data_IF_019276587198
#
_entry.id   IF_019276587198
#
_cell.length_a   1.000
_cell.length_b   1.000
_cell.length_c   1.000
_cell.angle_alpha   90.00
_cell.angle_beta   90.00
_cell.angle_gamma   90.00
#
_symmetry.space_group_name_H-M   'P 1'
#
loop_
_entity.id
_entity.type
_entity.pdbx_description
1 polymer ?
#
# COMPACT_ATOMS: atom_id res chain seq x y z
N UNK A 1 11.36 21.50 -16.48
CA UNK A 1 11.39 21.16 -14.93
C UNK A 1 9.94 20.95 -14.70
N UNK A 2 9.95 20.05 -14.28
CA UNK A 2 8.19 19.55 -13.99
C UNK A 2 7.44 20.26 -12.90
N UNK A 3 6.41 20.42 -13.02
CA UNK A 3 5.77 21.53 -11.98
C UNK A 3 4.54 20.13 -11.10
N UNK A 4 5.60 20.51 -9.77
CA UNK A 4 4.85 19.63 -8.52
C UNK A 4 4.32 20.58 -7.27
N UNK A 5 3.18 20.66 -7.22
CA UNK A 5 2.11 21.34 -5.98
C UNK A 5 2.05 20.29 -4.89
N UNK A 6 2.54 20.44 -4.01
CA UNK A 6 1.73 19.85 -2.64
C UNK A 6 0.64 20.79 -1.76
N UNK A 7 -0.56 20.32 -1.57
CA UNK A 7 -1.40 21.07 -0.51
C UNK A 7 -2.20 20.06 0.42
N UNK A 8 -2.46 21.23 1.62
CA UNK A 8 -3.22 20.52 2.77
C UNK A 8 -4.51 20.75 2.66
N UNK A 9 -5.77 20.38 2.58
CA UNK A 9 -6.98 20.75 2.86
C UNK A 9 -7.50 20.89 4.19
N UNK A 10 -6.70 20.85 5.20
CA UNK A 10 -7.23 21.64 6.29
C UNK A 10 -6.21 22.94 6.31
N UNK A 11 -5.57 22.98 5.82
CA UNK A 11 -5.14 24.58 5.48
C UNK A 11 -5.27 25.21 4.31
N UNK A 12 -5.30 24.51 3.30
CA UNK A 12 -6.18 25.65 2.19
C UNK A 12 -7.76 24.71 1.76
N UNK A 13 -8.89 25.10 2.43
CA UNK A 13 -10.24 24.15 2.26
C UNK A 13 -10.49 24.04 0.97
N UNK A 14 -9.99 25.30 -0.02
CA UNK A 14 -10.54 25.23 -1.75
C UNK A 14 -9.64 24.94 -2.05
N UNK A 15 -8.78 24.28 -1.67
CA UNK A 15 -7.16 23.26 -2.59
C UNK A 15 -8.12 22.89 -3.92
N UNK A 16 -9.41 21.81 -3.68
CA UNK A 16 -10.11 21.76 -4.59
C UNK A 16 -10.20 22.62 -5.86
N UNK A 17 -11.04 23.87 -5.49
CA UNK A 17 -11.97 24.80 -6.37
C UNK A 17 -10.15 25.15 -7.71
N UNK A 18 -11.21 24.90 -9.08
CA UNK A 18 -10.71 25.28 -10.31
C UNK A 18 -9.94 23.31 -10.90
N UNK A 19 -10.10 22.59 -9.80
CA UNK A 19 -9.50 21.41 -10.31
C UNK A 19 -11.07 20.69 -11.04
N UNK A 20 -10.85 19.55 -12.33
CA UNK A 20 -12.13 19.30 -12.35
C UNK A 20 -12.46 17.60 -12.25
N UNK A 21 -11.50 16.85 -11.14
CA UNK A 21 -11.19 15.37 -10.74
C UNK A 21 -10.35 15.23 -9.68
N UNK A 22 -10.67 14.67 -8.76
CA UNK A 22 -9.57 14.08 -7.97
C UNK A 22 -9.24 12.37 -8.52
N UNK A 23 -7.84 11.96 -8.31
CA UNK A 23 -7.45 10.87 -8.23
C UNK A 23 -7.06 9.76 -7.21
N UNK A 24 -7.78 8.89 -7.08
CA UNK A 24 -7.19 8.22 -5.81
C UNK A 24 -6.48 6.98 -6.24
N UNK A 25 -4.82 6.94 -5.82
CA UNK A 25 -3.81 5.98 -6.61
C UNK A 25 -3.29 4.83 -5.19
N UNK A 26 -3.10 3.99 -5.26
CA UNK A 26 -2.13 2.66 -4.88
C UNK A 26 -3.04 2.83 -3.28
N UNK A 27 -3.56 1.11 -3.16
CA UNK A 27 -4.71 1.33 -2.49
C UNK A 27 -5.55 -0.67 -2.69
N UNK A 28 -5.29 -0.95 -1.73
CA UNK A 28 -5.21 -2.64 -2.17
C UNK A 28 -6.49 -3.25 -1.63
N UNK A 29 -6.99 -4.52 -1.93
CA UNK A 29 -7.97 -4.89 -1.79
C UNK A 29 -7.91 -6.03 -1.09
N UNK A 30 -8.96 -6.74 -1.08
CA UNK A 30 -8.76 -8.39 -0.33
C UNK A 30 -8.06 -9.67 -1.51
N UNK A 31 -7.61 -9.18 -2.76
CA UNK A 31 -7.26 -9.46 -3.62
C UNK A 31 -5.60 -9.39 -3.62
N UNK A 32 -5.45 -8.64 -2.96
CA UNK A 32 -3.97 -8.51 -2.20
C UNK A 32 -3.33 -9.37 -0.93
N UNK A 33 -2.16 -9.82 -1.07
CA UNK A 33 -1.23 -11.12 0.10
C UNK A 33 -0.60 -10.18 0.56
N UNK A 34 -0.79 -9.86 1.88
CA UNK A 34 0.14 -9.14 2.83
C UNK A 34 0.97 -10.19 3.47
N UNK A 35 2.30 -10.52 3.57
CA UNK A 35 3.19 -11.32 3.64
C UNK A 35 3.23 -11.10 5.87
N UNK A 36 3.19 -12.44 6.53
CA UNK A 36 2.68 -11.87 7.97
C UNK A 36 4.29 -12.04 8.19
N UNK A 37 5.91 -12.33 7.28
CA UNK A 37 6.99 -11.80 7.80
C UNK A 37 7.57 -11.36 8.77
N UNK A 38 7.10 -9.78 8.65
CA UNK A 38 6.91 -8.93 10.12
C UNK A 38 6.78 -9.28 11.08
N UNK A 39 5.54 -10.49 11.69
CA UNK A 39 5.82 -10.78 12.25
C UNK A 39 6.70 -11.80 13.35
N UNK A 40 7.43 -12.39 12.67
CA UNK A 40 8.54 -13.26 13.15
C UNK A 40 9.62 -12.14 12.98
N UNK A 41 9.45 -11.03 12.20
CA UNK A 41 10.88 -10.03 12.29
C UNK A 41 10.41 -9.20 13.75
N UNK A 42 8.89 -9.21 14.42
CA UNK A 42 8.66 -8.31 15.38
C UNK A 42 9.29 -9.00 16.88
N UNK A 43 9.50 -10.44 17.11
CA UNK A 43 9.91 -11.15 18.41
C UNK A 43 11.77 -10.28 18.15
N UNK A 44 12.49 -10.06 16.85
CA UNK A 44 13.49 -9.50 17.21
C UNK A 44 13.73 -8.58 17.56
N UNK A 45 12.68 -7.39 17.82
CA UNK A 45 12.79 -6.17 18.46
C UNK A 45 12.00 -6.56 19.58
N UNK A 46 11.48 -7.19 19.72
CA UNK A 46 11.01 -7.31 21.24
C UNK A 46 11.51 -8.71 21.97
N UNK A 47 12.57 -9.03 22.42
CA UNK A 47 13.03 -10.05 22.85
C UNK A 47 12.16 -10.57 24.10
N UNK A 48 11.62 -10.37 24.71
CA UNK A 48 10.79 -10.98 26.18
C UNK A 48 9.54 -11.58 25.28
N UNK A 49 9.10 -11.70 23.89
CA UNK A 49 8.19 -12.19 23.01
C UNK A 49 8.50 -12.97 22.68
N UNK A 50 9.94 -12.93 22.33
CA UNK A 50 10.27 -14.71 21.67
C UNK A 50 10.12 -16.25 22.74
N UNK A 51 10.14 -15.90 24.41
CA UNK A 51 10.04 -17.36 24.77
C UNK A 51 8.27 -17.62 24.42
N UNK A 52 7.73 -16.55 24.78
CA UNK A 52 5.93 -16.54 24.30
C UNK A 52 5.98 -17.10 23.13
N UNK A 53 6.16 -16.78 21.71
CA UNK A 53 5.95 -17.19 20.34
C UNK A 53 6.46 -18.64 20.48
N UNK A 54 7.77 -19.05 20.79
CA UNK A 54 8.08 -20.26 20.55
C UNK A 54 7.25 -21.33 21.55
N UNK A 55 6.91 -21.29 22.49
CA UNK A 55 5.60 -21.82 23.16
C UNK A 55 4.71 -21.80 22.52
N UNK A 56 4.07 -20.98 21.85
CA UNK A 56 2.91 -21.04 20.97
C UNK A 56 3.46 -21.79 20.20
N UNK A 57 4.48 -21.51 19.29
CA UNK A 57 4.75 -22.57 18.02
C UNK A 57 4.84 -24.12 18.64
N UNK A 58 5.71 -24.26 19.87
CA UNK A 58 5.81 -25.55 20.05
C UNK A 58 4.52 -26.33 20.08
N UNK A 59 3.38 -25.70 21.24
CA UNK A 59 1.76 -26.00 21.34
C UNK A 59 1.30 -26.10 20.29
N UNK A 60 1.42 -25.19 19.14
CA UNK A 60 0.57 -25.92 17.67
C UNK A 60 1.08 -27.10 17.41
N UNK A 61 2.44 -27.18 16.88
CA UNK A 61 2.92 -28.27 16.68
C UNK A 61 2.75 -29.59 17.12
N UNK A 62 2.80 -29.66 18.52
CA UNK A 62 2.46 -30.82 19.13
C UNK A 62 0.57 -30.79 19.45
N UNK A 63 0.02 -30.31 19.29
CA UNK A 63 -1.94 -30.37 19.05
C UNK A 63 -2.58 -30.16 17.80
N UNK A 64 -2.03 -29.87 16.79
CA UNK A 64 -2.34 -30.07 15.74
C UNK A 64 -1.29 -30.55 14.20
N UNK A 65 0.34 -30.73 14.66
CA UNK A 65 0.95 -31.23 13.59
C UNK A 65 1.93 -30.57 12.81
N UNK A 66 0.89 -28.70 12.95
CA UNK A 66 1.37 -27.07 12.12
C UNK A 66 2.32 -26.57 13.11
N UNK A 67 3.28 -26.56 12.48
CA UNK A 67 3.75 -25.15 12.59
C UNK A 67 3.93 -24.18 11.90
N UNK A 68 3.98 -22.70 12.59
CA UNK A 68 3.75 -21.66 11.92
C UNK A 68 4.67 -21.31 10.75
N UNK A 69 4.14 -21.25 9.54
CA UNK A 69 5.12 -20.90 8.46
C UNK A 69 5.03 -19.37 8.01
N UNK A 70 5.64 -18.36 8.87
CA UNK A 70 5.31 -16.69 8.80
C UNK A 70 5.75 -16.42 6.75
N UNK A 71 6.77 -16.94 6.13
CA UNK A 71 6.97 -16.58 5.05
C UNK A 71 6.50 -16.90 4.25
N UNK A 72 4.50 -17.95 4.45
CA UNK A 72 3.83 -19.09 3.51
C UNK A 72 2.61 -18.24 3.50
N UNK A 73 2.36 -17.36 5.03
CA UNK A 73 1.13 -17.28 5.58
C UNK A 73 0.98 -15.44 5.27
N UNK A 74 0.21 -15.38 4.92
CA UNK A 74 -0.45 -13.69 3.91
C UNK A 74 -1.58 -13.79 4.96
N UNK A 75 -2.07 -12.07 5.22
CA UNK A 75 -3.02 -11.75 5.48
C UNK A 75 -3.67 -11.30 4.03
N UNK A 76 -4.94 -10.70 3.73
CA UNK A 76 -5.50 -9.69 2.83
C UNK A 76 -6.61 -8.89 3.49
N UNK A 77 -6.28 -7.56 2.64
CA UNK A 77 -7.29 -6.52 3.58
C UNK A 77 -9.05 -6.51 3.60
N UNK A 78 -9.44 -5.92 4.82
CA UNK A 78 -10.93 -6.34 4.68
C UNK A 78 -12.11 -6.01 3.83
N UNK A 79 -11.62 -4.84 2.75
CA UNK A 79 -11.85 -4.44 1.91
C UNK A 79 -12.36 -5.32 0.67
N UNK A 80 -13.51 -5.74 -0.08
CA UNK A 80 -13.71 -6.18 -1.66
C UNK A 80 -13.28 -5.22 -2.42
N UNK A 81 -13.14 -5.45 -3.58
CA UNK A 81 -12.70 -4.47 -5.05
C UNK A 81 -13.52 -3.23 -4.86
N UNK A 82 -15.10 -3.66 -4.65
CA UNK A 82 -16.29 -2.70 -4.71
C UNK A 82 -16.53 -1.89 -3.50
N UNK A 83 -15.80 -2.38 -2.77
CA UNK A 83 -16.00 -1.55 -0.79
C UNK A 83 -15.08 -0.45 -1.12
N UNK A 84 -13.69 -1.29 -1.82
CA UNK A 84 -12.43 0.02 -1.92
C UNK A 84 -12.16 0.78 -2.72
N UNK A 85 -13.33 0.35 -4.11
CA UNK A 85 -12.93 1.47 -5.02
C UNK A 85 -14.25 2.85 -4.76
N UNK A 86 -15.17 1.85 -4.14
CA UNK A 86 -16.97 3.03 -3.26
C UNK A 86 -16.05 4.18 -2.43
N UNK A 87 -15.37 3.63 -1.83
CA UNK A 87 -14.43 4.16 -0.18
C UNK A 87 -13.65 5.25 -0.67
N UNK A 88 -12.90 4.58 -1.65
CA UNK A 88 -12.04 6.03 -2.20
C UNK A 88 -12.84 7.14 -3.35
N UNK A 89 -13.60 6.93 -4.38
CA UNK A 89 -14.42 7.43 -4.45
C UNK A 89 -15.30 8.52 -3.95
N UNK A 90 -16.16 7.61 -2.92
CA UNK A 90 -16.92 8.46 -2.26
C UNK A 90 -16.36 9.86 -1.20
N UNK A 91 -14.72 9.07 -1.02
CA UNK A 91 -13.79 10.03 -0.16
C UNK A 91 -14.17 11.33 -1.06
N UNK A 92 -13.46 11.31 -2.45
CA UNK A 92 -13.32 12.93 -3.45
C UNK A 92 -14.78 13.48 -3.82
N UNK A 93 -15.47 12.73 -3.75
CA UNK A 93 -17.14 13.32 -4.14
C UNK A 93 -17.51 13.77 -2.51
N UNK A 94 -17.52 13.47 -1.70
CA UNK A 94 -18.31 13.55 -0.47
C UNK A 94 -17.24 15.18 -0.31
N UNK A 95 -16.23 15.22 0.09
CA UNK A 95 -15.32 16.30 0.83
C UNK A 95 -14.98 17.17 -0.16
N UNK A 96 -14.23 16.73 -1.93
CA UNK A 96 -13.73 17.44 -2.21
C UNK A 96 -14.88 18.13 -3.66
N UNK A 97 -16.10 17.53 -3.38
CA UNK A 97 -17.44 17.82 -4.09
C UNK A 97 -16.57 17.37 -5.95
N UNK A 98 -15.63 16.45 -6.31
CA UNK A 98 -15.48 16.23 -7.54
C UNK A 98 -15.75 15.05 -7.93
N UNK A 99 -16.09 14.72 -9.56
CA UNK A 99 -15.28 13.49 -9.86
C UNK A 99 -14.27 12.52 -9.10
N UNK A 100 -14.59 11.35 -9.19
CA UNK A 100 -13.50 10.47 -8.21
C UNK A 100 -13.20 9.56 -9.23
N UNK A 101 -11.51 9.63 -9.62
CA UNK A 101 -11.01 8.21 -10.85
C UNK A 101 -10.21 7.32 -9.36
N UNK A 102 -10.13 6.68 -9.62
CA UNK A 102 -9.47 5.12 -8.82
C UNK A 102 -8.74 3.88 -9.47
N UNK A 103 -7.95 3.86 -8.68
CA UNK A 103 -6.93 2.90 -9.38
C UNK A 103 -6.32 2.28 -8.05
N UNK A 104 -7.20 1.10 -7.99
CA UNK A 104 -6.33 0.15 -7.28
C UNK A 104 -5.41 -0.58 -7.91
N UNK A 105 -4.30 -1.11 -6.93
CA UNK A 105 -3.07 -2.11 -7.36
C UNK A 105 -2.84 -3.17 -6.43
N UNK A 106 -3.41 -3.69 -6.15
CA UNK A 106 -3.27 -5.12 -5.07
C UNK A 106 -1.64 -5.81 -5.95
N UNK A 107 -0.71 -6.28 -4.60
CA UNK A 107 0.06 -7.20 -5.00
C UNK A 107 0.48 -8.05 -5.91
N UNK A 108 1.27 -7.81 -6.77
CA UNK A 108 1.66 -8.34 -8.12
C UNK A 108 0.10 -9.03 -8.71
N UNK A 109 -0.98 -8.57 -8.43
CA UNK A 109 -2.47 -8.83 -9.17
C UNK A 109 -3.47 -8.00 -9.54
N UNK A 110 -4.00 -8.56 -10.66
CA UNK A 110 -4.90 -7.33 -11.51
C UNK A 110 -6.17 -8.14 -11.23
N UNK A 111 -6.55 -8.95 -10.47
CA UNK A 111 -8.61 -9.38 -10.08
C UNK A 111 -9.07 -8.29 -9.99
N UNK A 112 -8.75 -7.58 -9.12
CA UNK A 112 -9.60 -6.36 -8.44
C UNK A 112 -9.90 -5.52 -9.59
N UNK A 113 -8.97 -4.97 -10.65
CA UNK A 113 -9.66 -4.09 -11.63
C UNK A 113 -10.73 -5.31 -12.79
N UNK A 114 -9.98 -6.54 -12.40
CA UNK A 114 -11.06 -7.27 -13.96
C UNK A 114 -12.55 -7.55 -13.48
N UNK A 115 -12.31 -7.71 -11.84
CA UNK A 115 -14.14 -7.73 -11.27
C UNK A 115 -14.84 -6.74 -11.74
N UNK A 116 -13.79 -5.14 -11.21
CA UNK A 116 -14.22 -4.55 -11.46
C UNK A 116 -15.23 -4.19 -12.51
N UNK A 117 -14.49 -4.02 -13.97
CA UNK A 117 -15.13 -3.74 -15.12
C UNK A 117 -16.28 -4.61 -15.68
N UNK A 118 -16.58 -5.95 -14.70
CA UNK A 118 -17.59 -6.64 -15.08
C UNK A 118 -18.58 -5.49 -14.52
N UNK A 119 -18.34 -4.62 -13.54
CA UNK A 119 -19.82 -3.98 -13.36
C UNK A 119 -19.87 -2.74 -14.23
N UNK A 120 -20.73 -2.33 -14.69
CA UNK A 120 -21.18 -0.97 -15.63
C UNK A 120 -20.42 0.18 -14.19
N UNK A 121 -20.99 0.17 -13.37
CA UNK A 121 -20.40 1.62 -12.20
C UNK A 121 -18.89 1.82 -12.24
N UNK A 122 -18.62 0.69 -12.63
CA UNK A 122 -16.63 1.18 -12.03
C UNK A 122 -16.08 0.58 -13.59
N UNK A 123 -16.75 0.37 -14.91
CA UNK A 123 -15.99 -0.14 -16.08
C UNK A 123 -14.83 0.64 -16.21
N UNK A 124 -15.01 2.01 -15.66
CA UNK A 124 -13.85 2.77 -15.96
C UNK A 124 -12.50 2.92 -15.58
N UNK A 125 -12.60 2.11 -14.29
CA UNK A 125 -10.95 1.80 -13.66
C UNK A 125 -9.86 0.99 -14.44
N UNK A 126 -8.96 1.97 -14.30
CA UNK A 126 -7.50 1.46 -15.11
C UNK A 126 -7.20 -0.33 -14.56
N UNK A 127 -6.68 -0.93 -15.71
CA UNK A 127 -6.00 -2.09 -15.27
C UNK A 127 -4.67 -1.46 -14.47
N UNK A 128 -4.50 -1.91 -13.09
CA UNK A 128 -3.67 -1.67 -12.48
C UNK A 128 -2.90 -2.64 -11.24
N UNK A 129 -2.14 -2.65 -10.91
CA UNK A 129 -0.90 -3.59 -10.13
C UNK A 129 0.05 -2.96 -9.01
N UNK A 130 -0.16 -3.29 -7.64
CA UNK A 130 1.32 -3.02 -7.24
C UNK A 130 2.58 -3.76 -7.65
N UNK A 131 3.34 -3.44 -8.40
CA UNK A 131 4.61 -4.90 -8.81
C UNK A 131 5.53 -5.10 -7.56
N UNK A 132 6.09 -6.26 -6.93
CA UNK A 132 7.25 -6.45 -6.49
C UNK A 132 8.34 -6.60 -7.32
N UNK A 133 9.41 -6.00 -7.25
CA UNK A 133 11.00 -6.14 -8.03
C UNK A 133 11.36 -6.17 -6.80
N UNK A 134 12.45 -7.55 -6.90
CA UNK A 134 13.35 -7.62 -6.26
C UNK A 134 14.91 -7.13 -6.45
N UNK A 135 15.56 -6.34 -5.95
CA UNK A 135 16.68 -5.72 -6.26
C UNK A 135 17.70 -5.51 -5.44
N UNK A 136 18.92 -6.31 -5.28
CA UNK A 136 19.58 -6.47 -4.69
C UNK A 136 19.04 -7.16 -3.64
N UNK A 137 19.79 -6.67 -1.99
CA UNK A 137 19.29 -7.43 -1.33
C UNK A 137 17.69 -6.70 -0.33
N UNK A 138 17.23 -6.00 -1.09
CA UNK A 138 15.71 -5.20 -0.68
C UNK A 138 15.08 -6.06 -2.54
N UNK A 139 13.33 -5.49 -1.99
CA UNK A 139 12.60 -5.25 -3.07
C UNK A 139 11.97 -4.14 -3.31
N UNK A 140 11.71 -3.30 -4.09
CA UNK A 140 11.17 -2.05 -4.49
C UNK A 140 9.61 -2.37 -4.99
N UNK A 141 8.73 -1.51 -4.79
CA UNK A 141 7.31 -1.89 -5.44
C UNK A 141 7.19 -0.52 -6.12
N UNK A 142 6.16 -0.97 -7.38
CA UNK A 142 6.32 -0.07 -8.93
C UNK A 142 4.59 0.29 -8.73
N UNK A 143 4.05 0.59 -8.60
CA UNK A 143 2.73 1.10 -9.15
C UNK A 143 2.82 1.10 -10.46
N UNK A 144 2.28 0.26 -11.06
CA UNK A 144 1.78 -0.42 -13.04
C UNK A 144 0.22 0.30 -13.30
N UNK A 145 0.10 1.45 -13.82
CA UNK A 145 -1.42 1.75 -13.51
C UNK A 145 -1.22 1.76 -15.08
N UNK A 146 -3.10 1.70 -15.20
CA UNK A 146 -3.30 1.57 -16.53
C UNK A 146 -3.17 0.41 -17.90
N UNK A 147 -2.64 -0.46 -17.52
CA UNK A 147 -2.41 -1.29 -18.36
C UNK A 147 -3.11 -1.57 -19.82
N UNK A 148 -3.32 -1.63 -20.79
CA UNK A 148 -3.86 -1.96 -21.93
C UNK A 148 -4.80 -3.51 -21.66
N UNK A 149 -6.08 -2.90 -21.49
CA UNK A 149 -6.69 -4.39 -21.23
C UNK A 149 -6.83 -5.35 -22.21
N UNK A 150 -6.50 -5.53 -23.62
CA UNK A 150 -6.23 -6.98 -24.14
C UNK A 150 -4.98 -7.73 -23.62
N UNK A 151 -4.10 -6.58 -23.14
CA UNK A 151 -2.52 -7.40 -22.79
C UNK A 151 -2.55 -7.13 -21.22
N UNK A 152 -3.64 -6.81 -20.73
CA UNK A 152 -3.12 -6.89 -18.99
C UNK A 152 -2.67 -8.12 -18.33
N UNK A 153 -3.39 -9.66 -18.70
CA UNK A 153 -3.60 -10.62 -18.25
C UNK A 153 -1.52 -11.05 -18.55
N UNK A 154 -1.17 -11.18 -19.86
CA UNK A 154 -0.11 -11.44 -20.29
C UNK A 154 1.17 -10.62 -19.57
N UNK A 155 0.96 -8.99 -19.42
CA UNK A 155 1.73 -8.12 -18.09
C UNK A 155 1.70 -8.52 -17.47
N UNK A 156 0.69 -8.73 -16.18
CA UNK A 156 0.75 -9.67 -14.92
C UNK A 156 1.68 -10.78 -14.61
N UNK A 157 1.04 -11.50 -15.78
CA UNK A 157 2.46 -12.82 -15.70
C UNK A 157 3.90 -12.88 -16.04
N UNK A 158 4.01 -11.71 -16.88
CA UNK A 158 5.66 -11.77 -17.16
C UNK A 158 6.06 -10.43 -15.82
N UNK A 159 5.49 -9.66 -15.46
CA UNK A 159 5.57 -8.63 -14.14
C UNK A 159 6.09 -10.14 -12.83
N UNK A 160 5.05 -11.06 -12.63
CA UNK A 160 5.03 -12.00 -11.84
C UNK A 160 6.30 -12.92 -11.97
N UNK A 161 6.73 -13.63 -13.33
CA UNK A 161 8.10 -13.95 -13.73
C UNK A 161 9.10 -13.55 -13.29
N UNK A 162 8.84 -12.13 -14.02
CA UNK A 162 10.34 -11.72 -12.98
C UNK A 162 10.89 -11.61 -11.88
N UNK A 163 9.46 -11.41 -11.11
CA UNK A 163 9.70 -11.56 -9.41
C UNK A 163 10.04 -13.07 -9.27
N UNK A 164 9.59 -14.11 -9.54
CA UNK A 164 10.07 -15.20 -9.48
C UNK A 164 11.09 -15.68 -9.57
N UNK A 165 11.90 -15.13 -10.54
CA UNK A 165 13.40 -15.25 -11.01
C UNK A 165 13.82 -15.22 -9.44
N UNK A 166 15.10 -15.99 -9.42
CA UNK A 166 16.24 -16.05 -8.57
C UNK A 166 17.30 -14.53 -8.99
N UNK A 167 17.38 -13.89 -8.41
CA UNK A 167 18.68 -13.07 -8.20
C UNK A 167 20.10 -13.20 -9.28
N UNK A 168 20.21 -14.42 -8.54
CA UNK A 168 21.72 -15.14 -9.24
C UNK A 168 21.59 -15.37 -10.43
N UNK A 169 20.56 -15.94 -10.99
CA UNK A 169 19.96 -16.42 -12.74
C UNK A 169 19.64 -15.36 -13.03
N UNK A 170 19.34 -14.06 -12.84
CA UNK A 170 18.73 -13.01 -13.55
C UNK A 170 19.52 -12.19 -14.62
N UNK A 171 19.01 -12.16 -15.84
CA UNK A 171 19.83 -11.23 -17.11
C UNK A 171 19.43 -9.53 -16.15
N UNK A 172 21.08 -8.80 -15.86
CA UNK A 172 20.58 -7.79 -15.42
C UNK A 172 19.78 -6.51 -15.57
N UNK A 173 19.91 -6.76 -17.18
CA UNK A 173 18.99 -5.85 -18.19
C UNK A 173 17.58 -6.58 -18.61
N UNK A 174 17.04 -7.54 -17.59
CA UNK A 174 15.68 -7.74 -18.25
C UNK A 174 14.76 -6.77 -17.43
N UNK A 175 15.29 -6.19 -16.37
CA UNK A 175 14.39 -5.63 -15.52
C UNK A 175 13.80 -3.89 -16.63
N UNK A 176 15.37 -3.51 -17.04
CA UNK A 176 15.53 -2.13 -17.56
C UNK A 176 14.35 -2.38 -18.79
N UNK A 177 14.85 -3.73 -19.32
CA UNK A 177 13.86 -3.93 -20.56
C UNK A 177 12.56 -3.99 -20.43
N UNK A 178 11.94 -4.17 -19.26
CA UNK A 178 10.05 -4.56 -19.07
C UNK A 178 9.78 -3.05 -18.49
N UNK A 179 10.27 -2.17 -17.98
CA UNK A 179 10.62 -0.71 -17.43
C UNK A 179 10.36 -0.01 -19.18
N UNK A 180 11.40 -0.52 -19.93
CA UNK A 180 11.36 0.15 -21.23
C UNK A 180 9.89 0.37 -22.00
N UNK A 181 9.76 -1.13 -22.05
CA UNK A 181 8.03 -1.48 -22.83
C UNK A 181 6.97 -1.11 -22.14
N UNK A 182 6.96 -0.98 -20.91
CA UNK A 182 5.96 0.05 -20.07
C UNK A 182 5.48 0.92 -20.90
N UNK A 183 6.98 2.39 -20.74
CA UNK A 183 7.02 3.21 -21.31
C UNK A 183 6.77 3.29 -22.34
N UNK A 184 7.14 2.63 -23.14
CA UNK A 184 6.02 2.59 -24.58
C UNK A 184 5.08 2.91 -24.76
N UNK A 185 4.32 2.24 -23.59
CA UNK A 185 2.65 2.28 -23.68
C UNK A 185 2.15 3.38 -23.34
N UNK A 186 2.02 4.41 -24.35
CA UNK A 186 1.03 5.97 -23.72
C UNK A 186 0.65 5.95 -22.99
N UNK A 187 -0.62 4.89 -22.57
CA UNK A 187 -1.85 4.93 -21.41
C UNK A 187 -0.99 4.25 -20.23
N UNK A 188 0.01 3.78 -20.23
CA UNK A 188 0.71 3.38 -18.42
C UNK A 188 1.03 4.62 -18.25
N UNK A 189 1.16 4.24 -16.65
CA UNK A 189 1.71 4.95 -15.72
C UNK A 189 2.57 4.02 -14.61
N UNK A 190 4.04 4.52 -15.07
CA UNK A 190 4.86 4.04 -13.45
C UNK A 190 5.34 5.06 -12.54
N UNK A 191 5.09 4.50 -11.78
CA UNK A 191 4.97 5.20 -10.11
C UNK A 191 6.09 4.50 -9.17
N UNK A 192 6.72 5.18 -8.54
CA UNK A 192 7.92 4.70 -7.61
C UNK A 192 7.05 4.48 -6.49
N UNK A 193 6.27 3.67 -5.86
CA UNK A 193 6.03 3.75 -4.95
C UNK A 193 7.00 3.42 -3.70
N UNK A 194 5.90 4.39 -2.70
CA UNK A 194 6.92 4.43 -1.16
C UNK A 194 8.72 4.29 -1.22
N UNK A 195 9.11 5.04 -1.66
CA UNK A 195 10.28 4.67 -2.37
C UNK A 195 11.49 4.40 -0.80
N UNK A 196 11.87 5.45 -0.13
CA UNK A 196 12.00 5.18 0.64
C UNK A 196 11.80 4.33 2.26
N UNK A 197 10.74 3.62 2.06
CA UNK A 197 10.02 2.67 3.28
C UNK A 197 11.41 1.16 2.51
N UNK A 198 12.36 0.98 4.03
CA UNK A 198 13.26 0.30 3.91
C UNK A 198 12.59 -1.09 4.66
N UNK A 199 11.36 -1.51 3.94
CA UNK A 199 10.55 -2.93 4.10
C UNK A 199 11.11 -3.81 4.55
N UNK A 200 12.39 -3.88 3.93
CA UNK A 200 13.48 -5.30 4.44
C UNK A 200 14.68 -5.31 4.96
N UNK A 201 14.49 -4.09 6.25
CA UNK A 201 15.04 -3.85 7.12
C UNK A 201 16.18 -3.29 6.73
N UNK A 202 17.51 -3.52 5.48
CA UNK A 202 18.41 -3.61 5.06
C UNK A 202 19.37 -2.63 5.88
N UNK A 203 19.07 -1.23 6.44
CA UNK A 203 19.17 -0.27 6.71
C UNK A 203 19.19 0.79 6.27
N UNK A 204 18.76 2.11 6.43
CA UNK A 204 17.87 3.26 5.86
C UNK A 204 19.55 3.69 5.09
N UNK A 205 20.85 3.69 5.29
CA UNK A 205 21.83 3.85 4.22
C UNK A 205 21.82 3.48 3.33
N UNK A 206 21.87 2.08 3.24
CA UNK A 206 21.71 0.65 2.51
C UNK A 206 20.80 0.86 1.23
N UNK A 207 19.06 1.15 2.23
CA UNK A 207 18.48 1.06 1.18
C UNK A 207 18.27 2.43 0.08
N UNK A 208 18.98 3.67 0.64
CA UNK A 208 19.34 4.72 0.31
C UNK A 208 20.06 4.40 -1.34
N UNK A 209 21.34 3.84 -0.63
CA UNK A 209 22.10 3.14 -1.77
C UNK A 209 21.41 2.74 -3.35
N UNK A 210 20.67 1.66 -2.42
CA UNK A 210 19.72 1.02 -3.40
C UNK A 210 18.68 1.95 -4.70
N UNK A 211 17.89 2.83 -4.13
CA UNK A 211 17.28 3.54 -4.42
C UNK A 211 17.95 4.86 -5.67
N UNK A 212 19.00 5.01 -5.04
CA UNK A 212 19.82 6.31 -6.27
C UNK A 212 20.22 5.40 -6.99
N UNK A 213 20.76 3.78 -6.88
CA UNK A 213 21.06 2.83 -8.11
C UNK A 213 20.21 2.44 -9.28
N UNK A 214 18.87 2.41 -8.34
CA UNK A 214 17.75 1.56 -9.08
C UNK A 214 17.56 2.91 -9.84
N UNK A 215 17.29 4.81 -9.59
CA UNK A 215 16.98 6.15 -10.05
C UNK A 215 18.23 5.96 -11.29
N UNK A 216 19.04 5.59 -10.94
CA UNK A 216 20.11 5.75 -12.05
C UNK A 216 20.26 5.38 -13.29
N UNK A 217 19.99 3.67 -12.99
CA UNK A 217 19.52 3.12 -14.48
C UNK A 217 18.23 2.85 -15.02
N UNK A 218 17.15 2.96 -14.15
CA UNK A 218 15.83 2.47 -14.62
C UNK A 218 14.90 4.27 -14.56
N UNK A 219 15.46 5.11 -13.89
CA UNK A 219 14.85 6.66 -13.54
C UNK A 219 14.12 7.01 -14.49
N UNK A 220 14.77 6.97 -16.14
CA UNK A 220 14.10 7.09 -17.64
C UNK A 220 12.92 6.81 -17.67
N UNK A 221 12.37 5.64 -16.80
CA UNK A 221 11.11 4.93 -17.51
C UNK A 221 10.01 4.95 -16.02
N UNK A 222 10.24 5.63 -15.15
CA UNK A 222 9.62 6.09 -14.23
C UNK A 222 9.29 7.60 -13.96
N UNK A 223 7.86 7.78 -13.60
CA UNK A 223 7.32 8.49 -14.30
C UNK A 223 6.69 9.83 -13.07
N UNK A 224 6.96 9.29 -11.70
CA UNK A 224 6.69 9.32 -10.62
C UNK A 224 7.36 9.44 -9.59
N UNK A 225 7.52 9.51 -8.41
CA UNK A 225 7.92 9.35 -7.16
C UNK A 225 6.52 9.82 -6.26
N UNK A 226 6.11 8.82 -5.53
CA UNK A 226 5.00 8.58 -4.67
C UNK A 226 5.51 9.43 -3.40
N UNK A 227 4.59 10.59 -3.39
CA UNK A 227 4.31 10.51 -1.59
C UNK A 227 3.06 9.65 -0.96
N UNK A 228 3.56 9.27 0.33
CA UNK A 228 2.57 8.25 0.46
C UNK A 228 1.60 8.68 1.76
N UNK A 229 0.42 8.53 1.73
CA UNK A 229 -0.56 8.81 2.47
C UNK A 229 -0.11 8.09 4.05
N UNK A 230 0.25 6.33 3.74
CA UNK A 230 0.68 5.69 5.67
C UNK A 230 1.67 6.46 5.97
N UNK A 231 2.65 6.72 5.08
CA UNK A 231 4.52 7.32 5.74
C UNK A 231 4.05 8.31 6.31
N UNK A 232 5.46 8.96 6.92
CA UNK A 232 5.70 9.80 8.14
C UNK A 232 5.87 10.90 7.01
N UNK A 233 5.72 12.38 7.79
CA UNK A 233 6.27 13.65 6.92
C UNK A 233 7.08 13.73 6.86
N UNK A 234 8.21 12.86 7.51
CA UNK A 234 10.06 13.01 7.05
C UNK A 234 10.28 12.06 6.13
N UNK A 235 9.54 11.52 6.13
CA UNK A 235 9.62 9.90 4.74
C UNK A 235 9.21 11.59 3.45
N UNK A 236 8.22 11.85 3.30
CA UNK A 236 7.38 12.46 2.29
C UNK A 236 8.41 13.51 1.99
N UNK A 237 8.63 13.89 3.08
CA UNK A 237 10.17 15.65 2.66
C UNK A 237 10.84 15.04 2.12
N UNK A 238 11.50 13.87 1.85
CA UNK A 238 12.41 13.08 1.83
C UNK A 238 12.48 12.43 0.52
N UNK A 239 10.94 11.95 0.22
CA UNK A 239 11.05 11.88 -1.27
C UNK A 239 10.68 12.83 -1.99
N UNK A 240 10.29 13.99 -1.41
CA UNK A 240 10.67 15.36 -2.36
C UNK A 240 11.75 16.00 -3.18
N UNK A 241 12.82 15.57 -2.16
CA UNK A 241 13.88 15.82 -2.20
C UNK A 241 14.66 15.04 -2.94
N UNK A 242 14.47 13.87 -2.72
CA UNK A 242 14.80 12.70 -3.88
C UNK A 242 14.21 13.02 -5.24
N UNK A 243 12.84 13.26 -5.46
CA UNK A 243 12.13 13.61 -6.70
C UNK A 243 13.21 14.90 -7.34
N UNK A 244 13.77 15.82 -7.19
CA UNK A 244 14.27 16.53 -7.08
C UNK A 244 15.54 17.01 -8.06
N UNK A 245 16.21 15.75 -7.09
CA UNK A 245 17.54 14.98 -7.33
C UNK A 245 17.88 14.35 -8.53
N UNK A 246 16.61 13.84 -9.21
CA UNK A 246 16.43 13.16 -9.87
C UNK A 246 15.47 13.50 -11.33
N UNK A 247 14.82 14.54 -10.87
CA UNK A 247 14.62 15.66 -11.86
C UNK A 247 13.02 14.92 -12.19
N UNK A 248 12.71 14.46 -11.13
CA UNK A 248 11.37 13.65 -11.60
C UNK A 248 10.28 14.77 -10.21
N UNK A 249 9.26 14.07 -10.88
CA UNK A 249 7.95 14.85 -10.23
C UNK A 249 7.62 14.11 -9.08
N UNK A 250 6.96 14.41 -8.59
CA UNK A 250 6.08 13.51 -7.15
C UNK A 250 3.85 13.43 -7.31
N UNK A 251 3.59 12.26 -7.11
CA UNK A 251 2.63 12.21 -7.02
C UNK A 251 1.68 11.03 -5.86
N UNK A 252 0.65 11.47 -5.57
CA UNK A 252 -0.15 10.88 -4.53
C UNK A 252 -0.50 9.42 -4.69
N UNK A 253 0.01 8.82 -3.74
CA UNK A 253 -0.81 7.35 -3.40
C UNK A 253 -0.90 6.58 -1.89
N UNK A 254 -1.90 6.17 -1.98
CA UNK A 254 -2.35 5.94 -0.52
C UNK A 254 -1.72 5.14 0.36
N UNK A 255 -1.48 3.91 0.03
CA UNK A 255 -0.68 2.49 0.51
C UNK A 255 -2.17 2.11 1.52
N UNK A 256 -3.10 2.25 1.52
CA UNK A 256 -4.34 2.18 2.02
C UNK A 256 -4.70 0.59 2.20
N UNK A 257 -4.93 -0.41 3.42
CA UNK A 257 -4.91 -1.35 3.25
C UNK A 257 -6.28 -2.25 4.61
N UNK A 258 -6.45 -0.87 5.19
CA UNK A 258 -7.82 -1.00 6.45
C UNK A 258 -8.93 -0.47 5.12
N UNK A 259 -9.99 -0.12 6.30
CA UNK A 259 -11.13 1.02 5.83
C UNK A 259 -11.51 2.29 5.84
N UNK A 260 -10.54 2.69 6.24
CA UNK A 260 -10.10 4.45 6.34
C UNK A 260 -9.69 5.07 4.87
N UNK A 261 -10.18 5.73 4.48
CA UNK A 261 -10.00 5.89 2.13
C UNK A 261 -8.24 6.66 2.62
N UNK A 262 -7.55 6.34 1.63
CA UNK A 262 -6.44 6.69 1.12
C UNK A 262 -6.49 8.15 1.63
N UNK A 263 -5.09 8.61 2.65
CA UNK A 263 -4.82 10.26 3.37
C UNK A 263 -4.06 11.03 2.35
N UNK A 264 -4.33 10.74 1.10
CA UNK A 264 -3.67 11.99 -0.04
C UNK A 264 -4.67 11.31 -1.43
N UNK A 265 -4.83 12.48 -2.44
CA UNK A 265 -5.25 12.21 -3.65
C UNK A 265 -4.44 13.10 -4.07
N UNK A 266 -4.44 13.08 -5.44
CA UNK A 266 -4.24 13.80 -7.06
C UNK A 266 -5.23 15.00 -7.52
N UNK A 267 -5.14 16.33 -7.43
CA UNK A 267 -5.82 16.93 -8.25
C UNK A 267 -5.51 17.32 -9.68
N UNK A 268 -6.39 17.47 -10.45
CA UNK A 268 -6.12 17.14 -11.70
C UNK A 268 -7.05 18.12 -12.93
N UNK A 269 -7.17 18.23 -14.00
CA UNK A 269 -7.47 18.70 -15.09
C UNK A 269 -8.29 17.69 -15.87
N UNK A 270 -7.20 16.60 -15.95
CA UNK A 270 -8.50 15.35 -16.50
C UNK A 270 -9.52 15.00 -16.32
N UNK A 271 -10.41 14.16 -17.48
CA UNK A 271 -11.58 13.76 -16.86
C UNK A 271 -11.45 12.10 -16.76
N UNK A 272 -10.77 11.81 -17.58
CA UNK A 272 -10.27 10.53 -17.45
C UNK A 272 -9.10 9.80 -17.49
N UNK A 273 -8.21 8.77 -16.83
CA UNK A 273 -7.49 8.05 -16.84
C UNK A 273 -6.26 8.43 -17.53
N UNK A 274 -6.45 8.08 -18.69
CA UNK A 274 -5.70 8.57 -19.73
C UNK A 274 -5.47 10.03 -19.79
N UNK A 275 -5.97 10.44 -19.83
CA UNK A 275 -5.96 12.27 -19.71
C UNK A 275 -5.28 12.63 -18.63
N UNK A 276 -5.00 11.85 -17.57
CA UNK A 276 -4.12 11.92 -16.11
C UNK A 276 -3.07 11.44 -16.24
N UNK A 277 -2.86 10.11 -16.91
CA UNK A 277 -1.70 10.11 -17.25
C UNK A 277 -0.62 10.63 -18.25
N UNK A 278 -1.35 11.41 -19.45
CA UNK A 278 -0.55 12.48 -20.36
C UNK A 278 -0.54 14.11 -19.51
N UNK A 279 -1.04 14.67 -18.38
CA UNK A 279 -0.66 15.22 -17.44
C UNK A 279 0.43 15.00 -16.66
N UNK A 280 0.34 13.93 -16.33
CA UNK A 280 1.67 13.25 -15.41
C UNK A 280 3.34 12.78 -16.39
N UNK A 281 2.81 12.02 -17.25
CA UNK A 281 4.33 11.73 -18.39
C UNK A 281 4.77 12.53 -19.07
N UNK A 282 3.96 13.56 -19.91
CA UNK A 282 4.09 14.45 -20.54
C UNK A 282 4.18 16.39 -20.66
N UNK A 283 3.01 16.69 -19.94
CA UNK A 283 3.11 17.96 -19.23
C UNK A 283 3.81 17.94 -17.86
N UNK A 284 4.55 16.74 -17.08
CA UNK A 284 4.96 17.09 -16.15
C UNK A 284 4.38 17.50 -14.57
N UNK A 285 3.12 17.53 -15.10
CA UNK A 285 2.55 18.37 -13.99
C UNK A 285 1.65 17.29 -12.81
N UNK A 286 1.98 17.60 -11.71
CA UNK A 286 1.33 16.90 -10.33
C UNK A 286 0.96 17.74 -9.40
N UNK A 287 -0.73 17.54 -8.63
CA UNK A 287 -0.55 18.26 -7.34
C UNK A 287 -1.46 17.16 -6.53
N UNK A 288 -0.77 16.80 -5.57
CA UNK A 288 -1.13 16.21 -4.22
C UNK A 288 -1.84 17.09 -3.03
N UNK A 289 -2.95 16.77 -2.64
CA UNK A 289 -3.35 16.73 -2.07
C UNK A 289 -3.72 16.02 -0.71
N UNK A 290 -3.19 16.27 0.51
CA UNK A 290 -3.07 15.31 1.30
C UNK A 290 -4.44 16.06 2.38
N UNK A 291 -5.32 15.25 2.48
CA UNK A 291 -6.51 14.49 3.62
C UNK A 291 -6.60 14.77 5.10
N UNK A 292 -7.36 15.44 5.53
CA UNK A 292 -7.64 15.67 6.99
C UNK A 292 -6.66 14.65 7.98
N UNK A 293 -7.17 13.48 7.51
CA UNK A 293 -6.56 12.07 8.37
C UNK A 293 -5.61 12.33 8.65
N UNK A 294 -4.80 12.65 7.57
CA UNK A 294 -2.95 12.75 7.35
C UNK A 294 -2.42 13.25 8.35
N UNK A 295 -2.95 14.47 8.86
CA UNK A 295 -2.72 15.21 10.25
C UNK A 295 -2.86 14.63 11.28
N UNK A 296 -3.15 13.63 11.85
CA UNK A 296 -3.24 12.08 12.81
C UNK A 296 -1.66 11.99 12.76
N UNK A 297 -1.50 11.76 14.20
CA UNK A 297 0.07 10.60 14.97
C UNK A 297 -0.31 9.62 13.79
N UNK A 298 0.86 9.33 12.67
CA UNK A 298 1.99 8.59 11.97
C UNK A 298 1.07 7.02 12.99
N UNK A 299 1.72 6.96 14.37
CA UNK A 299 1.61 5.63 14.93
C UNK A 299 0.42 5.17 14.94
N UNK A 300 -0.67 6.53 15.18
CA UNK A 300 -2.04 6.45 15.84
C UNK A 300 -2.35 5.70 14.27
N UNK A 301 -2.17 6.12 13.42
CA UNK A 301 -2.94 5.50 11.78
C UNK A 301 -2.43 4.22 12.02
N UNK A 302 -1.25 3.85 11.46
CA UNK A 302 -0.81 2.74 11.79
C UNK A 302 -1.39 1.79 13.15
N UNK A 303 -1.71 2.25 14.08
CA UNK A 303 -2.65 1.06 14.89
C UNK A 303 -3.89 1.40 14.20
N UNK A 304 -4.78 2.22 13.95
CA UNK A 304 -6.19 1.78 13.70
C UNK A 304 -6.01 0.69 12.33
N UNK A 305 -5.14 1.04 11.02
CA UNK A 305 -5.04 0.03 9.88
C UNK A 305 -4.77 -1.24 10.65
N UNK A 306 -3.90 -1.62 11.86
CA UNK A 306 -3.79 -2.88 12.33
C UNK A 306 -5.30 -3.44 13.16
N UNK A 307 -6.34 -2.51 13.71
CA UNK A 307 -7.14 -2.92 14.09
C UNK A 307 -8.23 -2.95 12.77
N UNK A 308 -8.38 -2.53 12.29
CA UNK A 308 -8.93 -3.21 10.38
C UNK A 308 -8.56 -4.31 10.22
N UNK A 309 -7.03 -4.57 10.25
CA UNK A 309 -6.73 -5.94 9.95
C UNK A 309 -7.31 -7.12 10.36
N UNK A 310 -7.65 -6.86 12.13
CA UNK A 310 -7.83 -7.81 13.27
C UNK A 310 -9.35 -7.92 13.48
N UNK A 311 -9.67 -6.91 13.14
CA UNK A 311 -11.54 -6.76 13.56
C UNK A 311 -12.21 -7.33 12.78
N UNK A 312 -13.58 -7.81 13.46
CA UNK A 312 -14.61 -8.65 12.85
C UNK A 312 -15.62 -7.77 12.06
N UNK A 313 -16.02 -8.03 10.85
CA UNK A 313 -17.12 -7.28 9.82
C UNK A 313 -18.31 -8.03 9.43
N UNK A 314 -18.49 -8.22 10.57
CA UNK A 314 -20.39 -8.77 10.30
C UNK A 314 -21.36 -8.59 9.51
N UNK A 315 -21.52 -7.50 8.53
CA UNK A 315 -21.96 -7.12 7.53
C UNK A 315 -21.51 -7.37 6.06
N UNK A 316 -19.93 -8.23 5.96
CA UNK A 316 -19.06 -8.66 4.90
C UNK A 316 -19.60 -9.85 4.39
N UNK A 317 -19.44 -10.15 3.23
CA UNK A 317 -19.58 -11.38 1.86
C UNK A 317 -19.02 -12.62 3.63
N UNK A 318 -19.84 -13.59 3.39
CA UNK A 318 -19.14 -14.90 4.03
C UNK A 318 -17.69 -15.17 3.80
N UNK A 319 -16.89 -15.80 4.83
CA UNK A 319 -15.20 -15.66 4.06
C UNK A 319 -14.62 -14.89 4.76
N UNK A 320 -15.06 -13.93 4.70
CA UNK A 320 -14.70 -12.20 5.18
C UNK A 320 -14.95 -11.50 6.38
N UNK A 321 -15.75 -12.45 7.38
CA UNK A 321 -16.45 -11.74 8.35
C UNK A 321 -15.10 -11.12 9.74
N UNK A 322 -14.66 -12.58 9.89
CA UNK A 322 -13.56 -12.47 10.87
C UNK A 322 -12.15 -12.57 10.33
N UNK A 323 -11.14 -11.68 11.74
CA UNK A 323 -9.76 -12.02 10.85
C UNK A 323 -9.32 -12.99 10.53
N UNK A 324 -9.31 -14.25 11.22
CA UNK A 324 -8.96 -15.41 10.94
C UNK A 324 -9.73 -15.92 9.56
N UNK A 325 -10.79 -15.80 8.67
CA UNK A 325 -11.11 -16.09 7.53
C UNK A 325 -10.38 -15.22 6.67
N UNK A 326 -9.70 -14.11 7.12
CA UNK A 326 -8.84 -13.28 5.96
C UNK A 326 -7.28 -13.55 6.47
N UNK A 327 -6.92 -14.42 6.74
CA UNK A 327 -5.27 -14.74 7.37
C UNK A 327 -5.39 -16.31 6.96
N UNK A 328 -4.33 -16.59 6.32
CA UNK A 328 -4.14 -17.97 5.60
C UNK A 328 -2.50 -18.82 5.83
N UNK A 329 -2.94 -19.78 6.10
CA UNK A 329 -1.69 -20.18 6.22
C UNK A 329 -1.47 -21.66 5.95
N UNK A 330 -0.39 -22.52 5.08
CA UNK A 330 -0.49 -23.68 4.72
C UNK A 330 -0.90 -24.89 5.61
N UNK A 331 -1.94 -25.67 6.15
CA UNK A 331 -2.12 -26.74 5.90
C UNK A 331 -0.62 -27.90 6.59
N UNK A 332 -1.19 -28.72 7.39
CA UNK A 332 -0.11 -29.99 7.26
C UNK A 332 0.36 -30.42 5.86
N UNK A 333 -0.56 -30.51 4.49
CA UNK A 333 0.17 -30.98 3.56
C UNK A 333 0.65 -29.64 2.44
N UNK A 334 1.08 -28.55 3.17
CA UNK A 334 1.47 -27.47 2.53
C UNK A 334 0.43 -26.56 1.57
N UNK A 335 -0.96 -27.05 1.67
CA UNK A 335 -2.14 -26.41 0.94
C UNK A 335 -2.49 -24.84 1.73
N UNK A 336 -2.52 -24.20 0.87
CA UNK A 336 -3.17 -22.45 1.87
C UNK A 336 -4.72 -22.72 2.30
N UNK A 337 -4.89 -22.33 3.16
CA UNK A 337 -5.86 -22.43 3.85
C UNK A 337 -6.45 -20.91 4.73
N UNK A 338 -7.60 -20.39 4.99
CA UNK A 338 -8.12 -19.59 5.86
C UNK A 338 -7.44 -20.13 7.45
N UNK A 339 -7.18 -19.77 8.27
CA UNK A 339 -7.13 -19.67 9.37
C UNK A 339 -7.99 -20.88 10.31
N UNK A 340 -9.29 -19.88 9.91
CA UNK A 340 -10.00 -20.15 10.72
C UNK A 340 -11.04 -22.14 10.30
N UNK A 341 -9.97 -22.66 9.05
CA UNK A 341 -10.14 -23.92 9.00
C UNK A 341 -9.60 -24.73 9.45
N UNK A 342 -8.34 -24.52 9.90
CA UNK A 342 -7.34 -25.16 10.71
C UNK A 342 -7.39 -24.72 12.16
N UNK A 343 -8.31 -23.82 12.76
CA UNK A 343 -8.42 -24.36 14.28
C UNK A 343 -8.91 -25.24 14.82
N UNK A 344 -8.66 -25.88 15.64
CA UNK A 344 -8.91 -27.44 16.18
C UNK A 344 -10.22 -27.14 16.67
N UNK A 345 -11.00 -28.10 16.44
CA UNK A 345 -12.43 -27.75 17.23
C UNK A 345 -13.12 -26.45 16.89
N UNK A 346 -12.59 -25.59 15.67
CA UNK A 346 -12.71 -24.57 15.22
C UNK A 346 -12.85 -23.75 16.57
N UNK A 347 -11.76 -23.65 17.29
CA UNK A 347 -11.85 -22.77 18.42
C UNK A 347 -10.48 -21.88 18.10
N UNK A 348 -10.53 -20.43 18.13
CA UNK A 348 -8.90 -20.05 18.20
C UNK A 348 -8.42 -20.57 19.93
N UNK A 349 -7.09 -20.35 19.65
CA UNK A 349 -6.56 -20.76 20.82
C UNK A 349 -6.32 -19.58 21.65
N UNK A 350 -6.64 -19.16 23.48
CA UNK A 350 -6.72 -18.44 24.17
C UNK A 350 -5.84 -17.72 23.88
N UNK A 351 -4.28 -17.92 23.58
CA UNK A 351 -3.26 -16.74 23.60
C UNK A 351 -3.41 -15.98 22.67
N UNK A 352 -3.79 -16.55 21.10
CA UNK A 352 -4.13 -15.97 20.09
C UNK A 352 -5.30 -14.40 20.35
N UNK A 353 -6.08 -15.45 21.18
CA UNK A 353 -7.32 -14.30 21.48
C UNK A 353 -7.09 -13.33 22.63
N UNK A 354 -6.30 -13.61 23.29
CA UNK A 354 -5.44 -12.72 24.50
C UNK A 354 -5.14 -11.86 23.52
N UNK A 355 -4.05 -11.74 22.91
CA UNK A 355 -3.36 -11.06 22.44
C UNK A 355 -4.14 -10.06 21.19
N UNK A 356 -5.02 -10.40 21.00
CA UNK A 356 -5.61 -9.83 19.89
C UNK A 356 -6.59 -8.69 21.04
N UNK A 357 -7.16 -9.59 22.48
CA UNK A 357 -8.08 -8.30 22.60
C UNK A 357 -6.56 -7.38 23.82
N UNK A 358 -5.61 -7.52 23.56
CA UNK A 358 -4.56 -6.36 24.48
C UNK A 358 -4.61 -5.20 23.28
N UNK A 359 -4.77 -5.76 21.85
CA UNK A 359 -4.53 -4.99 20.31
C UNK A 359 -5.62 -4.10 20.56
N UNK A 360 -6.73 -4.74 20.78
CA UNK A 360 -8.29 -4.08 20.75
C UNK A 360 -8.53 -3.39 21.98
N UNK A 361 -7.98 -3.31 22.77
CA UNK A 361 -8.48 -2.37 23.99
C UNK A 361 -7.26 -0.99 24.16
N UNK A 362 -6.28 -1.01 22.80
CA UNK A 362 -5.75 0.28 22.45
C UNK A 362 -7.13 1.21 21.94
N UNK A 363 -7.84 0.89 21.21
CA UNK A 363 -8.96 1.24 20.67
C UNK A 363 -9.81 1.88 21.86
N UNK A 364 -10.02 1.49 22.50
CA UNK A 364 -10.93 2.02 23.89
C UNK A 364 -10.64 3.44 23.78
N UNK A 365 -11.51 4.64 24.01
CA UNK A 365 -11.44 5.58 23.99
C UNK A 365 -10.62 7.13 24.81
N UNK A 366 -10.55 6.35 26.14
CA UNK A 366 -9.69 6.76 26.74
C UNK A 366 -8.00 6.50 26.29
N UNK A 367 -7.55 5.57 26.29
CA UNK A 367 -6.58 4.97 26.02
C UNK A 367 -6.04 5.50 24.75
N UNK A 368 -7.03 5.50 23.43
CA UNK A 368 -6.53 6.16 22.18
C UNK A 368 -6.78 6.94 21.90
N UNK A 369 -7.49 8.21 23.07
CA UNK A 369 -6.61 9.62 23.18
C UNK A 369 -5.24 10.39 24.05
N UNK A 370 -5.44 9.25 24.60
CA UNK A 370 -3.81 9.01 25.84
C UNK A 370 -2.58 8.81 24.83
N UNK A 371 -2.68 8.08 23.84
CA UNK A 371 -1.60 7.97 23.09
C UNK A 371 -1.59 8.64 21.99
N UNK A 372 -3.10 9.37 21.42
CA UNK A 372 -2.47 10.52 20.37
C UNK A 372 -2.04 11.51 20.64
N UNK A 373 -2.09 11.39 22.25
CA UNK A 373 -0.98 12.77 22.60
C UNK A 373 0.27 12.57 22.79
N UNK A 374 0.47 11.12 23.11
CA UNK A 374 1.71 10.54 23.33
C UNK A 374 2.77 10.69 22.54
N UNK A 375 1.75 10.18 21.04
CA UNK A 375 2.58 10.02 19.51
C UNK A 375 2.35 11.43 18.65
N UNK A 376 2.29 12.62 19.58
CA UNK A 376 2.30 14.04 18.53
C UNK A 376 3.43 13.68 18.00
N UNK A 377 3.23 13.94 16.78
CA UNK A 377 4.22 14.40 15.47
C UNK A 377 4.14 15.52 14.78
N UNK A 378 3.22 16.72 15.89
CA UNK A 378 3.28 17.53 15.36
C UNK A 378 4.69 18.60 15.42
N UNK A 379 5.81 18.17 15.86
CA UNK A 379 7.29 19.26 15.25
C UNK A 379 7.44 18.72 13.94
N UNK A 380 7.05 17.33 13.75
CA UNK A 380 7.64 17.52 12.30
C UNK A 380 6.82 17.73 11.19
N UNK A 381 5.29 17.86 11.74
CA UNK A 381 4.28 18.14 10.45
C UNK A 381 4.52 20.03 10.33
N UNK A 382 5.13 20.98 11.93
CA UNK A 382 5.40 22.23 11.68
C UNK A 382 6.68 21.89 10.46
N UNK A 383 7.66 21.87 10.87
CA UNK A 383 8.28 21.55 10.00
C UNK A 383 8.04 21.53 8.39
N UNK A 384 7.64 20.59 7.77
CA UNK A 384 7.47 20.18 7.14
C UNK A 384 6.67 21.12 6.35
N UNK A 385 5.35 22.03 6.88
CA UNK A 385 4.65 23.16 6.44
C UNK A 385 5.56 24.41 6.28
N UNK A 386 6.75 24.58 7.08
CA UNK A 386 7.20 25.80 6.91
C UNK A 386 8.24 25.78 5.50
N UNK A 387 8.44 24.63 5.68
CA UNK A 387 9.17 24.69 4.04
C UNK A 387 8.45 24.64 2.96
N UNK A 388 7.52 24.95 2.87
CA UNK A 388 6.51 24.79 1.75
C UNK A 388 6.23 26.19 1.61
N UNK A 389 6.28 27.21 3.06
CA UNK A 389 5.51 28.84 3.08
C UNK A 389 7.42 29.04 2.71
N UNK A 390 8.31 28.53 2.77
CA UNK A 390 9.53 29.14 2.00
C UNK A 390 9.85 28.81 0.68
#
# INVERSE_FOLDING_TARGET
MGNTSISYLWREPKAAEGFKTGVSLHSHTNQSKETLDFIAEMSQDWPWLMPIMRWAEDRSAEKTGIRPQYTKSYWTPPLTPKLAFDLEEQQIQNLLQLPGLVSLSDHDDINAPMLLRSLNSARHIPVSLEWTVPFGPTAFHLGVHNLPSATGTAWQERLAEFTALPIAGRDPKLLTQILAELDEIPGVLTIFNHPLWDLYRVGGDKHGVSVNEFLAINGQYIHALELNGLRTWKENAAVTVLAGKWNQITISGGDRHGIEPNANVNLTNATSFTEFVHEVRRERISHTLFMPQYREPWKHRILQGTLDAIRDYPHFPEGMRTWDERVFHPDSNGIVRPLSTLWKDNVVPRVVTGAMNVVRMMEARPVARGLKMAWSDAGEMRAALAELDA
#
